data_IF_979029797775
#
_entry.id   IF_979029797775
#
_cell.length_a   1.000
_cell.length_b   1.000
_cell.length_c   1.000
_cell.angle_alpha   90.00
_cell.angle_beta   90.00
_cell.angle_gamma   90.00
#
_symmetry.space_group_name_H-M   'P 1'
#
loop_
_entity.id
_entity.type
_entity.pdbx_description
1 polymer ?
#
# COMPACT_ATOMS: atom_id res chain seq x y z
N UNK A 1 -17.13 -30.68 16.44
CA UNK A 1 -15.82 -30.18 16.13
C UNK A 1 -15.78 -29.17 14.81
N UNK A 2 -16.59 -30.05 13.91
CA UNK A 2 -16.13 -28.75 12.87
C UNK A 2 -16.51 -27.47 12.80
N UNK A 3 -18.11 -27.08 13.30
CA UNK A 3 -17.95 -25.25 13.85
C UNK A 3 -17.24 -24.47 14.34
N UNK A 4 -16.53 -24.62 15.26
CA UNK A 4 -15.27 -23.79 15.92
C UNK A 4 -14.11 -23.21 14.78
N UNK A 5 -13.95 -24.24 13.96
CA UNK A 5 -12.74 -24.19 12.76
C UNK A 5 -13.68 -22.97 11.34
N UNK A 6 -15.11 -23.20 11.43
CA UNK A 6 -15.53 -22.68 10.32
C UNK A 6 -15.73 -21.16 11.24
N UNK A 7 -16.01 -20.97 12.01
CA UNK A 7 -16.15 -19.83 13.02
C UNK A 7 -15.15 -18.94 12.88
N UNK A 8 -13.81 -19.60 13.09
CA UNK A 8 -12.86 -19.31 13.19
C UNK A 8 -12.21 -18.68 11.62
N UNK A 9 -12.76 -19.11 10.97
CA UNK A 9 -12.22 -18.51 9.57
C UNK A 9 -13.28 -17.29 8.97
N UNK A 10 -14.55 -17.66 9.15
CA UNK A 10 -15.31 -16.65 9.49
C UNK A 10 -15.07 -15.48 9.78
N UNK A 11 -14.56 -15.45 11.31
CA UNK A 11 -14.16 -14.55 11.86
C UNK A 11 -12.84 -13.75 10.96
N UNK A 12 -12.11 -14.60 10.95
CA UNK A 12 -11.01 -14.29 10.27
C UNK A 12 -10.82 -13.04 8.91
N UNK A 13 -11.98 -13.72 8.20
CA UNK A 13 -12.60 -13.05 6.67
C UNK A 13 -13.26 -11.40 7.11
N UNK A 14 -13.83 -11.44 8.42
CA UNK A 14 -14.46 -10.68 8.85
C UNK A 14 -13.33 -9.86 9.41
N UNK A 15 -12.64 -10.02 9.85
CA UNK A 15 -11.47 -9.17 10.06
C UNK A 15 -10.59 -8.35 9.46
N UNK A 16 -10.20 -9.62 8.27
CA UNK A 16 -9.49 -8.93 7.05
C UNK A 16 -10.25 -8.12 6.67
N UNK A 17 -11.71 -8.00 6.39
CA UNK A 17 -12.77 -6.94 5.31
C UNK A 17 -12.62 -6.09 5.89
N UNK A 18 -13.14 -5.61 7.62
CA UNK A 18 -12.62 -4.58 8.07
C UNK A 18 -11.60 -3.66 8.35
N UNK A 19 -10.56 -4.51 8.74
CA UNK A 19 -8.78 -3.61 8.51
C UNK A 19 -8.47 -3.18 7.43
N UNK A 20 -9.20 -4.16 6.03
CA UNK A 20 -9.01 -3.23 4.74
C UNK A 20 -10.04 -2.57 4.40
N UNK A 21 -11.31 -2.08 5.01
CA UNK A 21 -12.12 -0.85 5.14
C UNK A 21 -11.61 0.04 5.79
N UNK A 22 -11.01 -0.13 7.22
CA UNK A 22 -10.23 0.83 7.81
C UNK A 22 -9.10 1.39 7.07
N UNK A 23 -8.33 0.65 6.51
CA UNK A 23 -7.51 1.33 5.72
C UNK A 23 -7.13 1.86 4.74
N UNK A 24 -8.51 1.75 3.86
CA UNK A 24 -8.32 2.53 3.11
C UNK A 24 -9.71 3.93 3.43
N UNK A 25 -10.28 4.04 4.08
CA UNK A 25 -11.01 4.99 5.32
C UNK A 25 -10.02 5.99 5.48
N UNK A 26 -8.85 5.74 6.18
CA UNK A 26 -8.05 5.77 6.61
C UNK A 26 -7.04 7.19 5.58
N UNK A 27 -6.58 6.19 4.81
CA UNK A 27 -5.86 6.84 3.43
C UNK A 27 -6.29 7.82 2.98
N UNK A 28 -7.61 7.61 2.54
CA UNK A 28 -8.18 8.58 2.19
C UNK A 28 -8.78 10.26 2.97
N UNK A 29 -9.00 9.85 4.21
CA UNK A 29 -8.81 11.04 4.97
C UNK A 29 -8.08 11.50 5.59
N UNK A 30 -6.71 11.02 5.69
CA UNK A 30 -5.35 11.43 4.72
C UNK A 30 -5.16 12.46 4.04
N UNK A 31 -5.60 11.79 2.62
CA UNK A 31 -4.95 11.90 1.35
C UNK A 31 -5.68 13.86 1.24
N UNK A 32 -7.37 13.65 1.56
CA UNK A 32 -7.99 14.74 1.69
C UNK A 32 -7.87 15.79 2.69
N UNK A 33 -7.38 15.27 4.05
CA UNK A 33 -6.37 16.55 5.04
C UNK A 33 -5.11 16.84 4.17
N UNK A 34 -4.59 16.54 3.82
CA UNK A 34 -3.29 16.68 3.54
C UNK A 34 -3.31 17.27 2.08
N UNK A 35 -4.14 17.10 1.75
CA UNK A 35 -4.80 17.84 0.34
C UNK A 35 -4.84 19.12 0.24
N UNK A 36 -5.69 19.47 1.43
CA UNK A 36 -6.72 20.19 1.70
C UNK A 36 -5.98 21.57 2.56
N UNK A 37 -4.68 20.80 3.44
CA UNK A 37 -3.95 21.79 3.81
C UNK A 37 -2.68 22.44 3.02
N UNK A 38 -2.27 21.35 1.87
CA UNK A 38 -1.31 21.16 0.78
C UNK A 38 -1.63 22.99 0.12
N UNK A 39 -3.15 23.24 -0.83
CA UNK A 39 -3.90 24.23 -1.60
C UNK A 39 -3.77 25.87 -0.31
N UNK A 40 -4.50 25.00 1.14
CA UNK A 40 -4.58 26.16 1.89
C UNK A 40 -3.78 26.69 2.34
N UNK A 41 -2.04 25.88 2.21
CA UNK A 41 -0.76 26.65 2.40
C UNK A 41 -0.32 27.52 1.03
N UNK A 42 -0.76 26.91 -0.23
CA UNK A 42 -0.35 28.00 -1.17
C UNK A 42 -1.16 28.96 -1.32
N UNK A 43 -2.79 28.79 -1.08
CA UNK A 43 -3.29 30.19 -1.01
C UNK A 43 -2.81 31.17 -0.36
N UNK A 44 -2.64 30.80 1.20
CA UNK A 44 -2.18 31.66 1.92
C UNK A 44 -1.12 32.58 1.77
N UNK A 45 -0.12 32.44 0.75
CA UNK A 45 0.80 33.10 0.86
C UNK A 45 0.60 33.66 -1.18
N UNK A 46 -0.42 34.61 -0.87
CA UNK A 46 -0.21 35.66 -1.93
C UNK A 46 1.29 36.54 -1.94
N UNK A 47 2.23 35.53 -2.84
CA UNK A 47 4.06 35.70 -3.52
C UNK A 47 3.93 37.20 -2.26
N UNK A 48 4.69 37.02 -1.74
CA UNK A 48 5.94 37.73 -1.32
C UNK A 48 6.90 37.32 -2.08
N UNK A 49 7.89 38.34 -2.59
CA UNK A 49 8.69 38.35 -3.38
C UNK A 49 10.20 37.73 -2.34
N UNK A 50 10.40 36.18 -2.94
CA UNK A 50 11.36 35.75 -2.19
C UNK A 50 12.46 35.44 -2.68
N UNK A 51 13.49 36.68 -2.41
CA UNK A 51 14.59 37.12 -2.48
C UNK A 51 15.82 36.06 -1.63
N UNK A 52 16.10 35.10 -2.02
CA UNK A 52 17.04 33.84 -1.92
C UNK A 52 18.55 34.85 -2.10
N UNK A 53 18.59 35.53 -1.22
CA UNK A 53 20.14 36.07 -0.70
C UNK A 53 21.17 35.27 -0.05
N UNK A 54 21.59 34.69 -0.84
CA UNK A 54 22.87 33.18 -0.66
C UNK A 54 23.77 33.96 0.48
N UNK A 55 24.00 34.75 0.18
CA UNK A 55 25.76 35.82 1.17
C UNK A 55 25.00 36.43 2.37
N UNK A 56 23.52 36.12 2.33
CA UNK A 56 22.86 36.72 4.17
C UNK A 56 22.32 35.85 4.35
N UNK A 57 22.07 36.60 5.98
CA UNK A 57 21.51 35.53 6.66
C UNK A 57 20.33 34.40 6.03
N UNK A 58 20.22 33.43 6.33
CA UNK A 58 19.34 32.27 5.86
C UNK A 58 17.77 32.78 6.58
N UNK A 59 16.39 33.50 5.81
CA UNK A 59 15.11 33.73 6.31
C UNK A 59 15.19 32.13 6.41
N UNK A 60 15.34 32.09 8.49
CA UNK A 60 14.69 30.42 8.75
C UNK A 60 13.24 30.27 8.53
N UNK A 61 12.21 31.67 8.72
CA UNK A 61 10.94 31.54 8.27
C UNK A 61 10.54 31.14 7.01
N UNK A 62 10.85 31.91 5.95
CA UNK A 62 10.72 31.33 4.74
C UNK A 62 11.10 29.64 4.27
N UNK A 63 12.36 29.50 4.74
CA UNK A 63 12.82 27.85 4.76
C UNK A 63 11.86 27.23 5.17
N UNK A 64 11.21 27.24 6.65
CA UNK A 64 10.35 26.41 7.29
C UNK A 64 9.12 26.39 6.92
N UNK A 65 8.57 27.58 6.39
CA UNK A 65 6.85 27.14 5.39
C UNK A 65 7.43 26.67 3.93
N UNK A 66 8.74 26.57 3.42
CA UNK A 66 9.28 25.80 2.35
C UNK A 66 9.24 24.15 2.36
N UNK A 67 10.17 23.74 3.42
CA UNK A 67 10.07 22.52 4.28
C UNK A 67 8.49 22.15 4.61
N UNK A 68 7.72 23.08 4.87
CA UNK A 68 6.56 21.88 5.35
C UNK A 68 5.56 21.37 4.24
N UNK A 69 5.95 22.77 2.78
CA UNK A 69 5.06 22.46 1.71
C UNK A 69 5.91 20.87 1.45
N UNK A 70 7.15 21.04 1.31
CA UNK A 70 7.64 19.93 0.46
C UNK A 70 7.32 18.66 1.26
N UNK A 71 7.27 18.64 2.92
CA UNK A 71 7.00 17.60 3.93
C UNK A 71 5.73 17.00 3.41
N UNK A 72 4.79 18.15 2.80
CA UNK A 72 3.47 17.67 2.84
C UNK A 72 2.69 17.48 1.33
N UNK A 73 3.80 17.67 0.43
CA UNK A 73 3.62 17.00 -0.76
C UNK A 73 4.23 15.43 -0.88
N UNK A 74 5.34 15.44 -0.39
CA UNK A 74 5.88 13.90 0.22
C UNK A 74 4.67 12.87 0.82
N UNK A 75 3.92 13.43 1.69
CA UNK A 75 3.11 12.85 2.28
C UNK A 75 2.23 12.27 1.68
N UNK A 76 1.31 13.40 0.23
CA UNK A 76 0.53 13.02 -0.23
C UNK A 76 1.25 11.77 -1.57
N UNK A 77 2.13 11.94 -1.98
CA UNK A 77 2.66 10.86 -3.15
C UNK A 77 2.40 9.54 -1.99
N UNK A 78 3.08 9.48 -0.97
CA UNK A 78 2.74 8.33 0.04
C UNK A 78 1.57 7.96 0.04
N UNK A 79 0.87 8.80 0.05
CA UNK A 79 -0.54 8.72 0.16
C UNK A 79 -1.05 8.09 -1.09
N UNK A 80 -1.12 8.38 -2.44
CA UNK A 80 -1.15 7.77 -4.04
C UNK A 80 -0.78 6.59 -3.75
N UNK A 81 0.67 6.21 -3.46
CA UNK A 81 0.92 5.12 -3.36
C UNK A 81 0.48 3.96 -2.59
N UNK A 82 0.15 4.14 -1.51
CA UNK A 82 -0.70 3.64 -0.81
C UNK A 82 -2.04 3.19 -1.48
N UNK A 83 -2.64 3.84 -2.38
CA UNK A 83 -3.78 3.95 -2.49
C UNK A 83 -3.77 2.70 -3.95
N UNK A 84 -2.98 2.68 -4.82
CA UNK A 84 -2.56 1.84 -5.87
C UNK A 84 -1.87 0.48 -5.49
N UNK A 85 -0.75 0.27 -4.19
CA UNK A 85 -0.57 -0.66 -3.48
C UNK A 85 -1.94 -1.32 -3.21
N UNK A 86 -2.81 -0.63 -2.60
CA UNK A 86 -4.17 -1.62 -2.23
C UNK A 86 -4.94 -2.20 -3.14
N UNK A 87 -5.23 -1.03 -4.56
CA UNK A 87 -5.72 -1.48 -5.58
C UNK A 87 -5.13 -2.68 -6.46
N UNK A 88 -3.92 -3.11 -6.30
CA UNK A 88 -3.48 -4.05 -6.88
C UNK A 88 -3.21 -5.15 -5.66
N UNK A 89 -3.23 -5.17 -4.65
CA UNK A 89 -3.33 -6.16 -3.25
C UNK A 89 -4.44 -6.68 -3.01
N UNK A 90 -5.53 -5.75 -3.74
CA UNK A 90 -7.54 -6.32 -3.90
C UNK A 90 -7.22 -7.31 -5.06
N UNK A 91 -6.71 -6.59 -6.48
CA UNK A 91 -6.93 -7.73 -7.59
C UNK A 91 -5.97 -9.29 -7.30
N UNK A 92 -5.00 -9.10 -6.97
CA UNK A 92 -4.00 -10.21 -6.92
C UNK A 92 -4.86 -11.01 -5.83
N UNK A 93 -5.50 -10.54 -4.43
CA UNK A 93 -5.52 -11.29 -3.57
C UNK A 93 -7.16 -12.43 -4.25
N UNK A 94 -7.90 -11.28 -5.15
CA UNK A 94 -8.68 -11.77 -5.71
C UNK A 94 -8.40 -12.89 -6.78
N UNK A 95 -7.50 -12.95 -7.72
CA UNK A 95 -7.07 -13.86 -8.49
C UNK A 95 -6.28 -15.15 -7.86
N UNK A 96 -6.13 -14.77 -6.10
CA UNK A 96 -5.55 -16.14 -5.82
C UNK A 96 -6.36 -16.94 -4.87
N UNK A 97 -7.04 -16.27 -4.45
CA UNK A 97 -8.82 -16.85 -3.82
C UNK A 97 -9.63 -17.74 -5.02
N UNK A 98 -9.80 -16.84 -6.28
CA UNK A 98 -10.23 -17.73 -7.26
C UNK A 98 -9.24 -18.88 -7.93
N UNK A 99 -8.42 -18.94 -7.91
CA UNK A 99 -7.54 -19.96 -8.24
C UNK A 99 -7.72 -21.19 -7.32
N UNK A 100 -7.65 -21.21 -6.36
CA UNK A 100 -7.69 -21.42 -4.69
C UNK A 100 -9.00 -22.62 -4.71
N UNK A 101 -10.22 -21.63 -4.94
CA UNK A 101 -11.28 -22.07 -5.35
C UNK A 101 -11.65 -23.41 -6.51
N UNK A 102 -10.81 -22.94 -7.27
CA UNK A 102 -10.75 -23.71 -9.06
C UNK A 102 -10.28 -25.03 -8.46
N UNK A 103 -8.80 -24.69 -7.77
CA UNK A 103 -7.96 -26.06 -7.37
C UNK A 103 -8.83 -27.24 -6.78
N UNK A 104 -9.63 -26.52 -5.47
CA UNK A 104 -10.43 -27.06 -4.54
C UNK A 104 -12.01 -27.50 -4.61
N UNK A 105 -11.88 -27.06 -5.86
CA UNK A 105 -13.31 -27.75 -6.19
C UNK A 105 -12.84 -29.08 -7.50
N UNK A 106 -11.86 -29.42 -8.15
CA UNK A 106 -11.79 -30.29 -9.17
C UNK A 106 -11.04 -31.24 -8.26
N UNK A 107 -10.17 -30.85 -7.16
CA UNK A 107 -9.62 -31.95 -6.54
C UNK A 107 -10.84 -32.15 -4.99
N UNK A 108 -11.68 -31.94 -4.97
CA UNK A 108 -12.65 -32.13 -4.10
C UNK A 108 -12.91 -33.68 -3.65
N UNK A 109 -12.54 -34.89 -4.12
CA UNK A 109 -12.51 -36.21 -4.09
C UNK A 109 -11.22 -36.66 -4.16
N UNK A 110 -10.28 -35.81 -4.47
CA UNK A 110 -8.61 -36.70 -3.70
C UNK A 110 -7.80 -36.19 -2.77
N UNK A 111 -7.24 -37.37 -2.45
CA UNK A 111 -6.62 -37.21 -1.06
C UNK A 111 -5.46 -36.54 -1.20
N UNK A 112 -5.50 -35.37 -0.27
CA UNK A 112 -4.39 -34.42 0.61
C UNK A 112 -3.59 -33.64 -0.46
N UNK A 113 -4.12 -33.13 -1.67
CA UNK A 113 -3.42 -32.24 -2.66
C UNK A 113 -3.93 -31.41 -2.32
N UNK A 114 -2.27 -30.68 -1.77
CA UNK A 114 -2.54 -28.94 -0.98
C UNK A 114 -2.03 -28.05 -2.06
N UNK A 115 -1.90 -27.24 -2.14
CA UNK A 115 -1.59 -25.86 -2.95
C UNK A 115 -0.03 -25.68 -2.03
N UNK A 116 0.85 -25.16 -3.34
CA UNK A 116 2.26 -25.09 -2.88
C UNK A 116 2.17 -23.81 -1.88
N UNK A 117 2.79 -24.04 -0.27
CA UNK A 117 3.08 -22.88 0.63
C UNK A 117 4.24 -22.77 0.52
N UNK A 118 4.67 -21.77 0.60
CA UNK A 118 6.38 -20.61 0.94
C UNK A 118 6.15 -19.72 2.02
N UNK A 119 6.64 -19.47 3.21
CA UNK A 119 6.91 -18.35 3.81
C UNK A 119 8.19 -17.90 3.02
N UNK A 120 8.03 -16.77 3.10
CA UNK A 120 8.20 -16.08 2.01
C UNK A 120 9.48 -15.12 3.09
N UNK A 121 9.34 -14.62 3.87
CA UNK A 121 10.59 -14.40 4.89
C UNK A 121 10.33 -12.71 5.03
N UNK A 122 11.70 -12.31 5.15
CA UNK A 122 11.96 -10.64 5.49
C UNK A 122 12.14 -10.05 3.90
N UNK A 123 11.36 -9.67 3.52
CA UNK A 123 11.98 -8.71 2.34
C UNK A 123 12.27 -7.56 2.46
N UNK A 124 13.12 -7.58 1.67
CA UNK A 124 14.16 -5.78 1.31
C UNK A 124 13.41 -4.73 0.54
N UNK A 125 13.92 -3.82 0.97
CA UNK A 125 13.24 -2.40 0.38
C UNK A 125 13.55 -2.30 -0.91
N UNK A 126 14.38 -2.59 -1.69
CA UNK A 126 14.16 -2.24 -2.90
C UNK A 126 13.31 -3.76 -3.41
N UNK A 127 12.65 -5.07 -3.14
CA UNK A 127 12.32 -6.00 -4.13
C UNK A 127 10.69 -4.96 -3.38
N UNK A 128 10.37 -4.69 -2.36
CA UNK A 128 9.28 -3.95 -2.64
C UNK A 128 8.91 -2.53 -3.20
N UNK A 129 9.88 -1.57 -3.67
CA UNK A 129 9.80 -0.79 -4.38
C UNK A 129 9.65 -1.37 -6.08
N UNK A 130 9.98 -2.15 -6.15
CA UNK A 130 10.37 -2.77 -7.33
C UNK A 130 8.85 -3.97 -8.11
N UNK A 131 8.30 -4.91 -6.70
CA UNK A 131 6.84 -5.02 -6.36
C UNK A 131 6.14 -4.13 -6.77
N UNK A 132 5.95 -2.97 -6.43
CA UNK A 132 4.77 -2.08 -6.95
C UNK A 132 5.61 -1.75 -8.64
N UNK A 133 6.59 -1.37 -8.63
CA UNK A 133 6.47 -0.68 -10.03
C UNK A 133 6.09 -1.99 -11.36
N UNK A 134 6.56 -2.99 -10.69
CA UNK A 134 6.28 -4.57 -11.50
C UNK A 134 4.53 -4.38 -11.29
N UNK A 135 3.66 -4.39 -10.30
CA UNK A 135 2.07 -3.87 -10.75
C UNK A 135 1.52 -2.93 -11.32
N UNK A 136 2.32 -1.89 -11.04
CA UNK A 136 2.22 -0.50 -12.22
C UNK A 136 2.45 -0.89 -13.87
N UNK A 137 3.52 -1.43 -14.14
CA UNK A 137 4.16 -1.23 -15.29
C UNK A 137 4.51 -2.70 -16.33
N UNK A 138 4.37 -3.80 -15.12
CA UNK A 138 4.25 -4.96 -15.89
C UNK A 138 2.72 -5.84 -16.39
N UNK A 139 2.54 -6.57 -16.71
CA UNK A 139 1.57 -7.25 -16.70
C UNK A 139 1.41 -8.11 -15.80
N UNK A 140 0.07 -9.04 -14.85
CA UNK A 140 0.30 -9.96 -13.85
C UNK A 140 -0.26 -11.06 -14.42
N UNK A 141 0.92 -11.92 -13.72
CA UNK A 141 0.42 -13.43 -14.18
C UNK A 141 -0.84 -13.85 -14.37
N UNK A 142 -1.81 -14.10 -15.01
CA UNK A 142 -3.07 -14.38 -15.22
C UNK A 142 -3.30 -15.73 -15.00
N UNK A 143 -3.64 -17.25 -14.18
CA UNK A 143 -4.19 -18.39 -14.17
C UNK A 143 -5.08 -18.80 -14.31
N UNK A 144 -5.53 -19.26 -15.47
CA UNK A 144 -6.94 -19.86 -16.05
C UNK A 144 -7.34 -21.34 -15.41
N UNK A 145 -8.88 -21.06 -15.38
CA UNK A 145 -9.58 -22.48 -14.82
C UNK A 145 -8.26 -23.70 -15.89
N UNK A 146 -8.25 -24.44 -16.55
CA UNK A 146 -7.51 -25.04 -17.16
C UNK A 146 -5.88 -25.28 -16.80
N UNK A 147 -4.98 -24.35 -16.59
CA UNK A 147 -3.88 -24.21 -15.83
C UNK A 147 -4.02 -24.32 -13.87
N UNK A 148 -5.12 -23.91 -13.92
CA UNK A 148 -5.42 -23.96 -11.92
C UNK A 148 -5.69 -24.87 -11.86
N UNK A 149 -5.81 -26.03 -12.57
CA UNK A 149 -5.93 -27.73 -12.39
C UNK A 149 -5.06 -28.33 -12.65
N UNK A 150 -3.65 -27.72 -13.10
CA UNK A 150 -2.13 -28.05 -13.59
C UNK A 150 -1.17 -27.54 -12.83
N UNK A 151 -1.64 -26.99 -11.49
CA UNK A 151 -0.94 -25.93 -11.25
C UNK A 151 0.09 -26.81 -10.30
N UNK A 152 0.12 -28.46 -10.16
CA UNK A 152 0.43 -29.74 -9.46
C UNK A 152 1.54 -29.97 -10.07
N UNK A 153 1.55 -30.12 -11.42
CA UNK A 153 1.86 -31.07 -12.66
C UNK A 153 2.87 -29.77 -14.07
N UNK A 154 2.36 -28.88 -13.21
CA UNK A 154 3.20 -27.57 -14.27
C UNK A 154 3.82 -26.68 -13.74
N UNK A 155 5.40 -27.00 -13.42
CA UNK A 155 6.12 -26.26 -12.88
C UNK A 155 6.10 -24.72 -13.15
N UNK A 156 5.50 -24.05 -13.89
CA UNK A 156 5.36 -22.70 -14.87
C UNK A 156 4.14 -22.21 -13.70
N UNK A 157 3.43 -22.83 -13.79
CA UNK A 157 2.03 -22.53 -13.52
C UNK A 157 2.35 -22.43 -11.73
N UNK A 158 2.89 -23.18 -11.29
CA UNK A 158 3.41 -22.95 -9.80
C UNK A 158 4.45 -21.90 -9.50
N UNK A 159 4.73 -21.74 -10.22
CA UNK A 159 6.20 -20.76 -10.01
C UNK A 159 5.34 -19.16 -10.19
N UNK A 160 4.01 -19.04 -11.38
CA UNK A 160 3.56 -18.22 -11.35
C UNK A 160 2.41 -17.63 -9.91
N UNK A 161 1.90 -18.76 -9.04
CA UNK A 161 1.02 -18.70 -8.63
C UNK A 161 2.21 -18.49 -7.37
N UNK A 162 3.50 -18.84 -6.77
CA UNK A 162 3.85 -18.33 -6.21
C UNK A 162 4.45 -16.95 -6.44
N UNK A 163 5.17 -16.41 -7.20
CA UNK A 163 5.03 -14.96 -7.37
C UNK A 163 3.77 -13.96 -7.16
N UNK A 164 2.81 -14.35 -7.36
CA UNK A 164 1.45 -13.88 -7.04
C UNK A 164 1.32 -13.56 -5.52
N UNK A 165 1.56 -14.91 -4.60
CA UNK A 165 1.68 -14.55 -3.01
C UNK A 165 2.58 -14.23 -3.01
N UNK A 166 3.79 -14.34 -3.49
CA UNK A 166 5.13 -12.98 -2.85
C UNK A 166 4.44 -12.28 -3.06
N UNK A 167 4.30 -11.49 -4.32
CA UNK A 167 3.73 -9.63 -4.83
C UNK A 167 2.43 -9.38 -3.59
N UNK A 168 1.34 -10.74 -3.29
CA UNK A 168 0.26 -9.86 -2.71
C UNK A 168 0.94 -9.46 -0.57
N UNK A 169 1.76 -10.41 -0.37
CA UNK A 169 2.71 -10.39 0.36
C UNK A 169 3.70 -9.12 0.95
N UNK A 170 3.94 -8.72 -0.19
CA UNK A 170 5.23 -7.94 -0.36
C UNK A 170 3.95 -6.43 -0.15
N UNK A 171 3.19 -6.37 -1.41
CA UNK A 171 2.22 -5.07 -1.29
C UNK A 171 1.92 -5.00 0.20
N UNK A 172 0.96 -5.56 0.75
CA UNK A 172 0.46 -5.49 1.84
C UNK A 172 1.44 -5.35 3.00
N UNK A 173 2.61 -5.87 3.02
CA UNK A 173 3.83 -5.24 4.12
C UNK A 173 3.64 -3.83 3.71
N UNK A 174 4.12 -3.47 2.38
CA UNK A 174 4.42 -1.77 1.89
C UNK A 174 2.98 -0.73 2.20
N UNK A 175 2.10 -1.10 2.44
CA UNK A 175 0.95 -0.90 2.10
C UNK A 175 0.80 0.04 3.89
N UNK A 176 1.41 -0.92 5.16
CA UNK A 176 1.12 -0.66 6.23
C UNK A 176 1.85 0.52 6.61
N UNK A 177 3.20 -0.01 6.12
CA UNK A 177 4.31 0.93 6.47
C UNK A 177 4.66 1.93 5.69
N UNK A 178 3.74 2.47 4.88
CA UNK A 178 3.84 3.75 3.67
C UNK A 178 2.63 4.54 4.30
N UNK A 179 1.54 4.29 5.21
CA UNK A 179 0.64 4.76 5.93
C UNK A 179 1.27 4.96 7.08
N UNK A 180 1.88 4.49 7.35
CA UNK A 180 2.90 4.80 8.96
C UNK A 180 3.31 6.24 8.47
N UNK A 181 4.48 6.43 7.15
CA UNK A 181 5.17 7.54 7.08
C UNK A 181 4.16 8.38 6.59
N UNK A 182 3.03 8.38 5.89
CA UNK A 182 2.31 9.58 5.42
C UNK A 182 1.75 10.26 6.59
N UNK A 183 1.34 9.33 7.92
CA UNK A 183 0.67 9.92 9.01
C UNK A 183 1.78 10.70 10.02
N UNK A 184 3.10 10.16 10.08
CA UNK A 184 4.36 10.97 10.29
C UNK A 184 4.47 12.08 9.85
N UNK A 185 4.56 11.95 7.70
CA UNK A 185 4.88 13.34 7.27
C UNK A 185 3.91 14.35 7.73
N UNK A 186 2.27 13.91 7.34
CA UNK A 186 1.50 15.02 7.49
C UNK A 186 1.68 15.63 9.12
N UNK A 187 2.07 14.87 10.09
CA UNK A 187 1.88 15.43 11.18
C UNK A 187 2.88 16.59 11.61
N UNK A 188 4.29 15.68 11.14
CA UNK A 188 5.35 16.62 11.31
C UNK A 188 4.91 18.29 10.31
N UNK A 189 4.80 17.91 8.93
CA UNK A 189 4.38 18.78 8.10
C UNK A 189 3.64 20.13 8.92
N UNK A 190 2.26 19.58 9.53
CA UNK A 190 1.20 20.47 10.59
C UNK A 190 1.98 21.02 11.22
N UNK A 191 2.92 20.60 12.06
CA UNK A 191 3.96 21.14 13.76
C UNK A 191 4.73 22.00 12.77
N UNK A 192 5.35 22.20 12.13
CA UNK A 192 6.56 22.68 11.21
C UNK A 192 5.46 23.66 10.81
N UNK A 193 4.28 24.24 10.29
CA UNK A 193 3.53 25.13 10.04
C UNK A 193 2.67 25.74 11.18
N UNK A 194 2.45 24.98 12.00
CA UNK A 194 2.46 26.05 13.12
C UNK A 194 3.07 26.73 13.94
N UNK A 195 4.03 26.21 13.86
CA UNK A 195 5.08 26.79 14.57
C UNK A 195 5.36 28.02 14.08
N UNK A 196 5.73 27.92 12.24
CA UNK A 196 5.95 29.16 11.23
C UNK A 196 5.17 30.11 11.56
N UNK A 197 3.71 29.70 11.63
CA UNK A 197 2.16 30.64 12.22
C UNK A 197 2.88 31.46 13.28
N UNK A 198 3.01 30.72 14.48
CA UNK A 198 3.17 31.61 15.72
C UNK A 198 4.55 32.68 16.06
N UNK A 199 5.30 31.96 14.75
CA UNK A 199 6.54 33.37 14.86
C UNK A 199 6.46 34.10 13.83
N UNK A 200 5.19 34.33 13.06
CA UNK A 200 4.93 35.18 12.35
C UNK A 200 4.22 36.75 13.70
#
# INVERSE_FOLDING_TARGET
>A
MVDKLQEYKDRQKEWRNISISQLSTVNNVLLTLSSGLFVFCIDKKKVSEIHFNFCHSINWQVASYWVSVLILGISIFFGLGVLFSRLYDFRISRHISLTRLRFYKEYKNADKKELPYNDFGKFKTSDRVQALFNCIFCELPFINSDDAKKVLENDKVKTDFQNLRKTADILGSITWKWTKIQIGLFLVSGIIYLLHQLTL
#
